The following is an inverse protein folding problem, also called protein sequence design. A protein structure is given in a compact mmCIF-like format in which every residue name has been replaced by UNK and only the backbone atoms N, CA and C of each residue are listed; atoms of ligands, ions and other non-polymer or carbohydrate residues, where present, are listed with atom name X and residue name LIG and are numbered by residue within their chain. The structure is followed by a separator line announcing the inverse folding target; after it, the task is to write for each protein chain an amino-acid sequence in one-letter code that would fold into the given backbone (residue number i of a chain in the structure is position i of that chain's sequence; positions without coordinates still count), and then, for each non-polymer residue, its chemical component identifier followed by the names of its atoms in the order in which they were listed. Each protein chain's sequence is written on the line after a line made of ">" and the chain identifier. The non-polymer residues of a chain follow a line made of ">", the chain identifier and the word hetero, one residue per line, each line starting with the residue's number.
data_IF_191338581979
#
_entry.id   IF_191338581979
#
_cell.length_a   1.000
_cell.length_b   1.000
_cell.length_c   1.000
_cell.angle_alpha   90.00
_cell.angle_beta   90.00
_cell.angle_gamma   90.00
#
_symmetry.space_group_name_H-M   'P 1'
#
loop_
_entity.id
_entity.type
_entity.pdbx_description
1 polymer ?
#
# COMPACT_ATOMS: atom_id res chain seq x y z
N UNK A 1 17.71 0.26 2.21
CA UNK A 1 18.19 1.56 2.11
C UNK A 1 17.49 2.00 0.80
N UNK A 2 17.21 3.44 1.02
CA UNK A 2 16.19 4.12 -0.30
C UNK A 2 17.23 5.08 -0.99
N UNK A 3 17.32 5.67 -1.72
CA UNK A 3 18.18 6.82 -2.41
C UNK A 3 17.17 7.35 -3.33
N UNK A 4 17.22 8.73 -3.18
CA UNK A 4 16.35 9.63 -3.72
C UNK A 4 17.79 10.60 -5.00
N UNK A 5 17.77 10.56 -6.13
CA UNK A 5 18.95 10.39 -7.07
C UNK A 5 17.65 12.19 -7.63
N UNK A 6 17.02 12.54 -6.39
CA UNK A 6 16.60 14.16 -7.28
C UNK A 6 17.25 14.83 -6.06
N UNK A 7 17.95 16.17 -6.86
CA UNK A 7 17.75 18.06 -6.16
C UNK A 7 16.86 17.87 -5.32
N UNK A 8 15.78 17.43 -5.16
CA UNK A 8 14.48 18.15 -4.04
C UNK A 8 13.87 17.04 -2.85
N UNK A 9 13.11 17.27 -2.14
CA UNK A 9 12.66 16.04 -1.36
C UNK A 9 11.82 15.36 -2.31
N UNK A 10 11.47 13.95 -1.98
CA UNK A 10 10.62 13.04 -2.75
C UNK A 10 9.79 12.46 -1.87
N UNK A 11 8.32 12.83 -1.71
CA UNK A 11 7.47 11.88 -0.77
C UNK A 11 6.75 11.06 -1.81
N UNK A 12 6.91 9.57 -1.11
CA UNK A 12 6.50 8.83 -2.36
C UNK A 12 5.95 7.84 -1.59
N UNK A 13 5.39 6.06 -1.84
CA UNK A 13 5.76 5.23 -1.58
C UNK A 13 6.80 4.10 -1.63
N UNK A 14 7.27 3.35 -1.10
CA UNK A 14 8.10 2.19 -1.62
C UNK A 14 7.46 0.91 -1.33
N UNK A 15 7.42 -0.07 -2.46
CA UNK A 15 6.56 -1.25 -2.32
C UNK A 15 7.81 -1.96 -2.54
N UNK A 16 7.39 -3.41 -1.32
CA UNK A 16 7.94 -4.28 -1.86
C UNK A 16 7.31 -5.57 -1.68
N UNK A 17 7.58 -6.30 -2.64
CA UNK A 17 6.48 -7.77 -2.48
C UNK A 17 7.07 -8.75 -1.76
N UNK A 18 6.48 -9.52 -0.44
CA UNK A 18 6.42 -10.22 0.14
C UNK A 18 5.37 -11.75 0.12
N UNK A 19 5.77 -12.40 0.78
CA UNK A 19 4.76 -13.73 1.33
C UNK A 19 3.58 -13.56 1.88
N UNK A 20 2.50 -13.75 1.41
CA UNK A 20 1.04 -13.96 2.07
C UNK A 20 1.07 -14.74 3.95
N UNK A 21 0.22 -13.65 4.66
CA UNK A 21 0.04 -14.37 5.63
C UNK A 21 1.07 -13.91 7.12
N UNK A 22 1.73 -12.89 6.76
CA UNK A 22 2.92 -11.96 7.72
C UNK A 22 2.89 -10.59 7.81
N UNK A 23 2.46 -10.14 9.53
CA UNK A 23 1.78 -8.49 9.17
C UNK A 23 3.73 -8.47 9.03
N UNK A 24 3.87 -7.22 9.42
CA UNK A 24 5.46 -6.34 9.34
C UNK A 24 5.49 -4.91 10.21
N UNK A 25 6.27 -5.51 11.25
CA UNK A 25 6.64 -3.88 11.77
C UNK A 25 7.70 -3.38 11.45
N UNK A 26 7.43 -2.06 10.73
CA UNK A 26 8.63 -1.28 9.69
C UNK A 26 8.82 0.11 11.05
N UNK A 27 9.97 -0.06 11.18
CA UNK A 27 10.72 1.12 11.81
C UNK A 27 11.62 2.07 11.13
N UNK A 28 11.90 3.49 11.05
CA UNK A 28 12.91 4.11 10.47
C UNK A 28 14.70 3.60 11.01
N UNK A 29 15.25 4.28 10.46
CA UNK A 29 16.49 4.60 10.79
C UNK A 29 17.06 5.26 12.92
N UNK A 30 16.29 5.74 12.97
CA UNK A 30 16.29 6.09 14.30
C UNK A 30 15.64 5.15 15.15
N UNK A 31 14.86 4.12 15.04
CA UNK A 31 14.39 2.98 15.42
C UNK A 31 12.85 3.48 16.06
N UNK A 32 12.06 4.21 15.34
CA UNK A 32 11.01 4.90 15.30
C UNK A 32 9.58 3.78 14.69
N UNK A 33 8.62 3.70 14.86
CA UNK A 33 7.21 3.05 14.42
C UNK A 33 7.41 3.98 12.90
N UNK A 34 7.35 3.60 11.79
CA UNK A 34 6.63 3.56 10.85
C UNK A 34 5.77 2.99 10.19
N UNK A 35 4.26 3.51 9.70
CA UNK A 35 3.26 3.10 8.90
C UNK A 35 3.77 2.46 8.20
N UNK A 36 3.10 1.57 7.94
CA UNK A 36 3.06 0.46 6.78
C UNK A 36 1.37 -0.68 6.30
N UNK A 37 1.66 -0.50 5.53
CA UNK A 37 0.52 -1.85 5.32
C UNK A 37 0.65 -2.75 4.61
N UNK A 38 -0.26 -3.82 4.15
CA UNK A 38 0.21 -5.32 3.81
C UNK A 38 -0.79 -5.39 2.68
N UNK A 39 -0.70 -4.98 1.12
CA UNK A 39 -1.52 -5.27 -0.01
C UNK A 39 -1.48 -6.76 -0.69
N UNK A 40 -2.44 -7.27 -0.33
CA UNK A 40 -2.70 -8.36 -1.79
C UNK A 40 -2.46 -7.78 -3.12
N UNK A 41 -1.97 -8.85 -4.10
CA UNK A 41 -1.63 -8.76 -5.45
C UNK A 41 -2.48 -8.63 -5.98
N UNK A 42 -3.21 -7.86 -7.44
CA UNK A 42 -3.90 -7.96 -8.55
C UNK A 42 -3.77 -9.36 -8.44
N UNK A 43 -4.99 -10.40 -9.20
CA UNK A 43 -4.91 -11.58 -9.78
C UNK A 43 -3.96 -11.26 -10.98
N UNK A 44 -4.12 -10.50 -12.28
CA UNK A 44 -3.23 -10.42 -13.02
C UNK A 44 -2.14 -10.34 -12.91
N UNK A 45 -0.92 -10.12 -11.97
CA UNK A 45 0.06 -10.13 -11.49
C UNK A 45 0.47 -11.07 -11.54
N UNK A 46 0.42 -12.64 -10.34
CA UNK A 46 0.71 -13.55 -10.38
C UNK A 46 0.84 -15.04 -11.71
N UNK A 47 -0.26 -14.03 -12.45
CA UNK A 47 -0.15 -15.03 -13.84
C UNK A 47 0.44 -14.66 -14.59
N UNK A 48 1.65 -13.86 -14.94
CA UNK A 48 2.33 -13.18 -15.88
C UNK A 48 3.36 -14.52 -16.17
N UNK A 49 3.72 -15.29 -17.48
CA UNK A 49 4.58 -15.24 -17.82
C UNK A 49 5.98 -15.76 -16.97
N UNK A 50 6.58 -17.06 -17.27
CA UNK A 50 8.13 -17.52 -16.42
C UNK A 50 8.10 -16.19 -15.48
N UNK A 51 6.99 -15.71 -14.51
CA UNK A 51 7.11 -15.59 -13.15
C UNK A 51 7.41 -16.72 -11.75
N UNK A 52 8.79 -16.69 -11.17
CA UNK A 52 9.14 -16.96 -10.28
C UNK A 52 9.15 -16.79 -8.91
N UNK A 53 8.65 -15.84 -8.22
CA UNK A 53 8.25 -15.17 -7.40
C UNK A 53 6.98 -15.85 -6.60
N UNK A 54 7.66 -16.02 -5.22
CA UNK A 54 6.23 -16.98 -4.49
C UNK A 54 5.31 -15.22 -3.81
N UNK A 55 5.86 -14.55 -3.89
CA UNK A 55 5.49 -13.09 -3.45
C UNK A 55 3.78 -13.16 -3.58
N UNK A 56 2.66 -12.47 -3.15
CA UNK A 56 1.37 -13.08 -3.26
C UNK A 56 0.82 -11.25 -2.72
N UNK A 57 2.16 -10.78 -2.12
CA UNK A 57 1.44 -9.51 -0.90
C UNK A 57 2.69 -8.43 -1.31
N UNK A 58 2.33 -7.00 -1.18
CA UNK A 58 3.26 -5.50 -0.89
C UNK A 58 3.05 -5.35 0.42
N UNK A 59 4.52 -5.01 0.81
CA UNK A 59 4.38 -4.35 1.98
C UNK A 59 4.63 -3.17 1.25
N UNK A 60 3.44 -1.94 1.85
CA UNK A 60 3.50 -0.66 1.09
C UNK A 60 4.39 0.21 2.15
N UNK A 61 5.22 0.87 2.29
CA UNK A 61 5.68 2.47 3.12
C UNK A 61 5.92 3.42 2.92
N UNK A 62 4.85 4.47 3.51
CA UNK A 62 4.83 5.86 3.04
C UNK A 62 6.62 6.14 3.33
N UNK A 63 7.31 7.28 2.74
CA UNK A 63 8.76 7.69 2.64
C UNK A 63 8.77 9.29 2.12
N UNK A 64 9.71 9.79 3.25
CA UNK A 64 9.88 11.06 2.69
C UNK A 64 11.65 10.86 2.53
N UNK A 65 12.21 11.23 1.52
CA UNK A 65 13.80 11.34 0.78
C UNK A 65 14.00 12.92 0.28
N UNK A 66 14.99 12.51 1.55
CA UNK A 66 15.87 13.98 1.50
C UNK A 66 16.57 14.55 -0.04
N UNK A 67 17.01 15.32 -0.74
CA UNK A 67 17.49 15.80 -1.58
C UNK A 67 19.32 15.04 -1.81
N UNK A 68 19.06 14.75 -2.82
CA UNK A 68 20.62 13.60 -3.22
C UNK A 68 20.76 12.94 -2.36
N UNK A 69 19.76 12.23 -1.83
CA UNK A 69 20.32 11.68 0.08
C UNK A 69 19.36 10.45 -0.30
N UNK A 70 19.63 9.04 1.41
CA UNK A 70 18.94 8.35 1.33
C UNK A 70 18.75 8.12 2.89
N UNK A 71 17.68 6.94 2.88
CA UNK A 71 17.13 6.87 4.27
C UNK A 71 16.86 4.95 4.79
N UNK A 72 17.04 4.79 5.21
CA UNK A 72 16.92 3.51 5.82
C UNK A 72 16.28 3.02 7.16
N UNK A 73 15.44 1.62 6.76
CA UNK A 73 14.38 1.17 7.52
C UNK A 73 14.72 -0.46 7.85
N UNK A 74 14.12 -0.90 8.51
CA UNK A 74 14.12 -2.34 9.42
C UNK A 74 12.40 -2.38 9.14
N UNK A 75 12.44 -3.64 8.40
CA UNK A 75 11.26 -4.31 8.20
C UNK A 75 11.26 -5.85 8.86
N UNK A 76 10.36 -5.72 10.17
CA UNK A 76 10.53 -7.17 10.73
C UNK A 76 9.34 -8.01 10.91
N UNK A 77 9.46 -9.11 10.14
CA UNK A 77 8.51 -9.92 10.01
C UNK A 77 8.04 -10.46 11.30
N UNK A 78 7.07 -10.21 11.41
CA UNK A 78 5.95 -10.79 12.64
C UNK A 78 4.88 -11.96 12.25
N UNK A 79 5.22 -13.19 13.05
CA UNK A 79 4.40 -14.20 13.37
C UNK A 79 2.93 -13.44 13.54
N UNK A 80 1.75 -14.51 12.95
CA UNK A 80 0.62 -13.89 12.85
C UNK A 80 0.17 -14.68 13.84
N UNK A 81 -0.63 -14.11 15.60
CA UNK A 81 -1.27 -14.27 16.09
C UNK A 81 -2.69 -13.95 15.43
N UNK A 82 -3.45 -14.85 14.77
CA UNK A 82 -4.94 -14.98 14.21
C UNK A 82 -5.51 -13.43 13.96
N UNK A 83 -4.33 -12.84 13.04
CA UNK A 83 -4.38 -11.20 12.70
C UNK A 83 -5.39 -11.57 11.42
N UNK A 84 -6.43 -11.44 11.69
CA UNK A 84 -7.65 -11.10 10.56
C UNK A 84 -6.90 -10.69 9.10
N UNK A 85 -6.74 -11.15 8.39
CA UNK A 85 -6.49 -10.99 6.97
C UNK A 85 -7.78 -10.13 6.87
N UNK A 86 -8.42 -9.18 6.73
CA UNK A 86 -9.05 -8.70 5.96
C UNK A 86 -9.16 -8.89 4.41
N UNK A 87 -9.02 -10.30 3.98
CA UNK A 87 -10.02 -10.72 3.33
C UNK A 87 -11.32 -9.86 3.06
N UNK A 88 -11.24 -8.79 2.69
CA UNK A 88 -12.28 -7.93 2.39
C UNK A 88 -12.97 -8.95 1.05
N UNK A 89 -13.55 -10.26 1.50
CA UNK A 89 -14.96 -10.91 0.73
C UNK A 89 -15.95 -9.64 0.06
N UNK A 90 -14.93 -8.57 -0.46
CA UNK A 90 -15.89 -7.53 -0.87
C UNK A 90 -16.72 -8.56 -2.24
N UNK A 91 -17.87 -8.84 -1.46
CA UNK A 91 -18.61 -8.78 -2.93
C UNK A 91 -19.21 -7.41 -3.57
N UNK A 92 -18.72 -7.62 -4.43
CA UNK A 92 -18.39 -6.16 -5.27
C UNK A 92 -20.35 -6.03 -5.78
N UNK A 93 -21.09 -6.89 -5.69
CA UNK A 93 -22.61 -6.50 -6.10
C UNK A 93 -23.44 -6.39 -4.70
N UNK A 94 -22.76 -5.74 -3.46
CA UNK A 94 -23.19 -5.73 -2.28
C UNK A 94 -22.58 -5.00 -1.65
N UNK A 95 -21.87 -3.51 -2.46
CA UNK A 95 -21.34 -2.70 -2.09
C UNK A 95 -22.45 -1.29 -1.12
N UNK A 96 -22.50 -1.02 -0.01
CA UNK A 96 -23.04 -0.12 0.83
C UNK A 96 -22.75 1.33 -0.12
N UNK A 97 -23.48 1.96 0.19
CA UNK A 97 -23.61 3.63 -0.53
C UNK A 97 -21.82 4.48 0.34
N UNK A 98 -21.40 4.00 1.23
CA UNK A 98 -19.89 4.42 1.59
C UNK A 98 -19.02 3.95 0.85
N UNK A 99 -19.45 2.88 0.18
CA UNK A 99 -17.87 2.08 -0.82
C UNK A 99 -17.96 2.83 -2.14
N UNK A 100 -18.72 4.04 -2.32
CA UNK A 100 -18.45 4.69 -3.48
C UNK A 100 -17.36 5.70 -3.43
N UNK A 101 -16.41 6.11 -2.25
CA UNK A 101 -16.18 7.33 -2.17
C UNK A 101 -14.62 6.42 -1.78
N UNK A 102 -13.68 6.69 -2.42
CA UNK A 102 -12.48 6.53 -1.88
C UNK A 102 -11.58 7.97 -1.21
N UNK A 103 -10.99 8.28 -0.26
CA UNK A 103 -11.10 9.67 0.59
C UNK A 103 -9.25 9.93 1.15
N UNK A 104 -8.77 10.72 1.26
CA UNK A 104 -7.35 11.34 2.40
C UNK A 104 -7.83 12.70 2.09
N UNK A 105 -6.94 13.28 3.51
CA UNK A 105 -6.67 14.64 3.88
C UNK A 105 -7.02 15.62 2.95
N UNK A 106 -6.83 15.27 1.47
CA UNK A 106 -6.71 16.68 0.72
C UNK A 106 -8.35 16.23 -0.25
N UNK A 107 -8.46 14.88 -0.83
CA UNK A 107 -9.84 14.94 -1.46
C UNK A 107 -10.33 13.83 -1.35
N UNK A 108 -11.55 13.63 -2.06
CA UNK A 108 -12.43 12.57 -2.03
C UNK A 108 -12.60 12.13 -3.00
N UNK A 109 -13.11 11.08 -3.76
CA UNK A 109 -13.18 10.78 -4.80
C UNK A 109 -14.27 9.73 -4.77
N UNK A 110 -15.46 10.23 -6.04
CA UNK A 110 -16.68 9.16 -6.30
C UNK A 110 -16.22 8.35 -6.91
N UNK A 111 -16.56 7.14 -6.92
CA UNK A 111 -17.00 6.28 -7.94
C UNK A 111 -17.97 5.41 -8.47
N UNK A 112 -18.40 4.84 -10.04
CA UNK A 112 -19.46 4.24 -9.89
C UNK A 112 -19.39 3.37 -9.97
N UNK A 113 -19.98 2.32 -8.67
CA UNK A 113 -19.89 1.20 -7.76
C UNK A 113 -20.04 -0.37 -9.26
N UNK A 114 -20.54 0.12 -10.46
CA UNK A 114 -21.32 -0.91 -11.34
C UNK A 114 -19.88 -0.90 -12.69
N UNK A 115 -19.26 0.41 -12.86
CA UNK A 115 -18.42 0.20 -13.62
C UNK A 115 -17.23 0.40 -13.17
N UNK A 116 -16.87 0.79 -12.03
CA UNK A 116 -15.22 1.58 -11.29
C UNK A 116 -14.74 2.41 -11.97
N UNK A 117 -15.40 3.14 -12.89
CA UNK A 117 -15.01 5.05 -13.05
C UNK A 117 -15.71 5.60 -12.47
N UNK A 118 -14.31 6.49 -12.55
CA UNK A 118 -14.31 8.06 -11.64
C UNK A 118 -15.46 8.90 -12.08
N UNK A 119 -16.27 9.34 -11.27
CA UNK A 119 -17.51 10.02 -11.40
C UNK A 119 -16.96 11.55 -10.71
N UNK A 120 -16.40 11.88 -9.56
CA UNK A 120 -16.13 13.11 -9.00
C UNK A 120 -14.86 13.19 -8.64
N UNK A 121 -14.26 14.51 -8.44
CA UNK A 121 -13.04 15.29 -7.29
C UNK A 121 -13.59 16.21 -6.61
N UNK A 122 -13.51 15.89 -5.29
CA UNK A 122 -14.22 16.80 -4.53
C UNK A 122 -12.63 17.37 -3.22
N UNK A 123 -11.99 18.45 -3.37
CA UNK A 123 -10.68 18.90 -2.94
C UNK A 123 -11.12 19.13 -1.52
N UNK A 124 -10.50 18.57 -0.71
CA UNK A 124 -10.80 18.50 0.60
C UNK A 124 -9.80 19.67 1.16
N UNK A 125 -10.54 21.00 1.53
CA UNK A 125 -9.61 22.03 2.54
C UNK A 125 -9.50 21.97 3.54
#
# INVERSE_FOLDING_TARGET
>A
LVYNPMSQVLSTYIRLPVNDGHSFEVRDYQGRDTESQVMPLIMTIPNIPDRRSFARSELVIPVELPPLGYTTFYATKRAKPGAQIMEQNINFLQLEPEYRFIENDHYRLEVDTTTGLLLHVTFLG
#
